data_IF_583917119741
#
_entry.id   IF_583917119741
#
_cell.length_a   1.000
_cell.length_b   1.000
_cell.length_c   1.000
_cell.angle_alpha   90.00
_cell.angle_beta   90.00
_cell.angle_gamma   90.00
#
_symmetry.space_group_name_H-M   'P 1'
#
loop_
_entity.id
_entity.type
_entity.pdbx_description
1 polymer ?
#
# COMPACT_ATOMS: atom_id res chain seq x y z
N UNK A 1 25.77 -6.53 -0.45
CA UNK A 1 26.48 -5.59 -0.83
C UNK A 1 26.10 -4.23 -1.06
N UNK A 2 26.34 -3.26 0.25
CA UNK A 2 26.11 -2.13 0.34
C UNK A 2 26.17 -1.07 -0.92
N UNK A 3 25.42 0.03 -1.47
CA UNK A 3 26.37 0.32 -2.82
C UNK A 3 26.93 1.62 -2.64
N UNK A 4 28.06 1.76 -3.16
CA UNK A 4 28.98 2.60 -3.11
C UNK A 4 28.48 4.20 -2.72
N UNK A 5 27.71 4.52 -4.21
CA UNK A 5 27.15 5.42 -3.55
C UNK A 5 25.83 6.17 -2.93
N UNK A 6 25.71 5.15 -1.70
CA UNK A 6 25.47 5.36 -0.49
C UNK A 6 25.80 5.80 0.99
N UNK A 7 27.42 5.68 0.20
CA UNK A 7 28.17 5.59 1.44
C UNK A 7 29.14 7.57 1.67
N UNK A 8 29.49 7.74 2.47
CA UNK A 8 29.86 9.60 2.59
C UNK A 8 31.22 9.22 1.78
N UNK A 9 32.37 8.53 1.96
CA UNK A 9 33.35 8.00 1.21
C UNK A 9 33.30 8.27 -0.43
N UNK A 10 32.54 7.73 -1.12
CA UNK A 10 31.69 7.81 -2.00
C UNK A 10 31.92 9.35 -2.80
N UNK A 11 31.73 10.11 -1.97
CA UNK A 11 31.32 11.78 -2.13
C UNK A 11 32.73 12.88 -1.93
N UNK A 12 33.46 11.38 -1.35
CA UNK A 12 35.03 12.07 -0.68
C UNK A 12 34.91 12.64 0.79
N UNK A 13 33.86 12.22 1.36
CA UNK A 13 33.50 12.69 2.54
C UNK A 13 34.01 12.11 3.79
N UNK A 14 34.92 13.01 5.08
CA UNK A 14 35.69 12.22 6.20
C UNK A 14 34.94 11.69 7.19
N UNK A 15 35.33 11.00 8.28
CA UNK A 15 35.00 11.07 9.46
C UNK A 15 34.95 12.04 9.94
N UNK A 16 35.41 13.59 9.84
CA UNK A 16 35.54 14.80 10.43
C UNK A 16 34.79 15.17 9.98
N UNK A 17 34.69 15.46 8.76
CA UNK A 17 33.04 15.86 7.95
C UNK A 17 31.84 15.63 8.18
N UNK A 18 32.15 14.31 8.84
CA UNK A 18 30.24 14.09 9.69
C UNK A 18 29.87 14.39 10.95
N UNK A 19 30.81 15.27 11.71
CA UNK A 19 30.39 15.96 12.76
C UNK A 19 29.88 17.78 12.27
N UNK A 20 30.50 18.11 11.13
CA UNK A 20 30.42 19.43 10.70
C UNK A 20 28.87 19.98 10.71
N UNK A 21 28.92 20.82 11.19
CA UNK A 21 26.88 21.50 11.00
C UNK A 21 26.53 22.09 9.64
N UNK A 22 25.37 21.52 9.44
CA UNK A 22 24.81 22.49 8.03
C UNK A 22 23.27 23.24 8.65
N UNK A 23 23.54 23.91 8.06
CA UNK A 23 21.75 24.44 7.93
C UNK A 23 21.05 23.67 7.19
N UNK A 24 19.98 23.42 7.83
CA UNK A 24 18.74 22.76 7.80
C UNK A 24 17.14 23.14 7.55
N UNK A 25 17.46 24.47 7.29
CA UNK A 25 16.17 25.53 7.20
C UNK A 25 15.18 25.13 6.03
N UNK A 26 15.77 24.14 5.15
CA UNK A 26 14.96 23.95 3.94
C UNK A 26 14.87 22.62 3.89
N UNK A 27 14.66 21.86 5.11
CA UNK A 27 14.44 20.72 5.37
C UNK A 27 13.51 20.13 6.70
N UNK A 28 12.22 19.16 6.50
CA UNK A 28 11.83 19.35 7.81
C UNK A 28 12.42 18.25 8.77
N UNK A 29 13.31 18.11 8.63
CA UNK A 29 14.03 17.30 9.80
C UNK A 29 14.68 17.88 11.29
N UNK A 30 14.98 19.05 11.18
CA UNK A 30 15.76 19.53 12.15
C UNK A 30 15.39 21.04 11.88
N UNK A 31 16.11 21.07 13.14
CA UNK A 31 16.16 23.20 13.71
C UNK A 31 17.95 23.14 13.06
N UNK A 32 18.13 24.29 13.47
CA UNK A 32 19.51 24.97 12.35
C UNK A 32 20.62 24.61 13.05
N UNK A 33 21.77 24.18 12.60
CA UNK A 33 22.97 23.29 12.74
C UNK A 33 22.61 22.12 13.53
N UNK A 34 22.33 21.34 12.29
CA UNK A 34 22.95 19.57 12.67
C UNK A 34 23.86 19.28 11.98
N UNK A 35 24.53 18.21 12.90
CA UNK A 35 25.91 17.21 12.16
C UNK A 35 25.37 16.63 11.19
N UNK A 36 26.28 16.59 9.95
CA UNK A 36 26.07 15.35 8.78
C UNK A 36 25.72 14.28 9.45
N UNK A 37 26.12 13.80 10.09
CA UNK A 37 25.98 12.41 10.56
C UNK A 37 24.31 11.77 11.13
N UNK A 38 23.64 13.05 11.57
CA UNK A 38 22.27 13.21 11.93
C UNK A 38 21.33 13.23 10.94
N UNK A 39 22.21 14.00 9.82
CA UNK A 39 21.18 14.07 8.63
C UNK A 39 21.40 13.07 7.69
N UNK A 40 22.33 11.98 7.52
CA UNK A 40 22.52 11.54 6.73
C UNK A 40 21.96 9.82 7.64
N UNK A 41 21.80 9.73 8.84
CA UNK A 41 20.96 8.86 9.86
C UNK A 41 19.43 8.75 9.56
N UNK A 42 19.31 10.24 9.68
CA UNK A 42 17.20 10.52 9.18
C UNK A 42 17.14 10.09 8.18
N UNK A 43 17.94 10.64 7.10
CA UNK A 43 17.47 10.27 5.30
C UNK A 43 17.47 8.46 5.02
N UNK A 44 18.88 7.95 5.94
CA UNK A 44 18.73 5.85 6.14
C UNK A 44 17.49 6.05 6.52
N UNK A 45 16.80 6.22 7.68
CA UNK A 45 16.02 5.82 8.24
C UNK A 45 14.77 6.05 7.58
N UNK A 46 14.71 7.09 6.59
CA UNK A 46 13.34 7.63 6.11
C UNK A 46 13.32 6.48 4.78
N UNK A 47 14.17 6.21 4.06
CA UNK A 47 14.53 6.20 2.46
C UNK A 47 15.13 4.52 2.33
N UNK A 48 15.63 4.10 3.51
CA UNK A 48 16.31 2.38 3.33
C UNK A 48 15.46 1.51 4.15
N UNK A 49 14.44 1.69 4.82
CA UNK A 49 13.49 1.22 5.20
C UNK A 49 12.81 -0.34 4.47
N UNK A 50 11.31 -0.62 5.46
CA UNK A 50 10.56 -1.51 3.87
C UNK A 50 9.88 -0.80 3.35
N UNK A 51 9.37 0.65 3.59
CA UNK A 51 8.43 1.13 2.65
C UNK A 51 9.26 1.94 1.66
N UNK A 52 9.21 1.48 0.69
CA UNK A 52 9.77 2.12 -0.57
C UNK A 52 8.64 3.61 -1.41
N UNK A 53 8.68 4.75 -1.55
CA UNK A 53 8.11 5.50 -2.58
C UNK A 53 8.99 6.32 -3.59
N UNK A 54 7.98 6.11 -4.61
CA UNK A 54 8.83 6.82 -5.78
C UNK A 54 7.87 7.93 -6.32
N UNK A 55 8.48 8.83 -5.74
CA UNK A 55 8.39 10.40 -5.87
C UNK A 55 8.56 11.35 -6.86
N UNK A 56 10.70 11.09 -6.97
CA UNK A 56 11.11 11.96 -7.89
C UNK A 56 10.49 12.49 -9.18
N UNK A 57 9.78 11.45 -9.61
CA UNK A 57 9.31 11.61 -11.26
C UNK A 57 8.24 12.49 -11.73
N UNK A 58 7.96 13.43 -10.54
CA UNK A 58 6.70 14.35 -10.09
C UNK A 58 7.54 15.63 -10.40
N UNK A 59 6.29 16.34 -11.75
CA UNK A 59 7.00 17.67 -12.36
C UNK A 59 6.90 18.86 -11.13
N UNK A 60 5.22 18.77 -11.13
CA UNK A 60 5.38 20.15 -10.28
C UNK A 60 6.03 20.07 -8.79
N UNK A 61 7.04 20.94 -8.62
CA UNK A 61 8.09 21.04 -7.44
C UNK A 61 6.82 21.00 -5.63
N UNK A 62 6.01 21.11 -5.73
CA UNK A 62 5.41 22.19 -4.76
C UNK A 62 4.12 20.13 -4.19
N UNK A 63 4.05 19.58 -5.39
CA UNK A 63 3.68 18.60 -4.93
C UNK A 63 5.02 17.19 -4.62
N UNK A 64 5.85 17.33 -5.24
CA UNK A 64 7.32 16.32 -4.84
C UNK A 64 7.65 16.87 -3.87
N UNK A 65 7.25 18.10 -3.03
CA UNK A 65 8.08 18.93 -1.57
C UNK A 65 7.07 18.85 -0.91
N UNK A 66 5.88 18.15 -1.39
CA UNK A 66 4.79 17.62 -0.36
C UNK A 66 5.03 16.30 0.01
N UNK A 67 5.31 15.28 -0.76
CA UNK A 67 5.89 13.84 -0.77
C UNK A 67 7.18 14.13 0.23
N UNK A 68 7.93 14.93 0.15
CA UNK A 68 9.52 14.60 1.15
C UNK A 68 8.89 15.08 2.16
N UNK A 69 8.47 15.71 2.56
CA UNK A 69 8.00 16.26 3.42
C UNK A 69 7.11 15.53 4.39
N UNK A 70 6.10 14.94 4.02
CA UNK A 70 5.09 13.43 4.63
C UNK A 70 6.03 12.55 4.79
N UNK A 71 6.89 12.20 3.86
CA UNK A 71 7.83 11.25 4.27
C UNK A 71 9.08 11.59 5.70
N UNK A 72 9.17 12.52 5.46
CA UNK A 72 10.93 12.74 6.36
C UNK A 72 10.43 13.27 7.46
N UNK A 73 9.39 13.62 7.46
CA UNK A 73 9.00 14.23 9.31
C UNK A 73 8.29 13.50 10.29
N UNK A 74 7.85 12.08 9.30
CA UNK A 74 7.31 10.80 9.83
C UNK A 74 8.57 10.01 9.70
N UNK A 75 9.97 9.94 9.74
CA UNK A 75 10.67 8.78 8.70
C UNK A 75 10.20 7.57 7.91
N UNK A 76 8.81 8.09 7.19
CA UNK A 76 8.13 7.07 6.51
C UNK A 76 7.69 5.70 7.43
N UNK A 77 7.32 6.05 9.01
CA UNK A 77 7.15 5.64 10.14
C UNK A 77 5.51 6.30 10.33
N UNK A 78 4.36 5.78 9.79
CA UNK A 78 3.23 5.64 10.39
C UNK A 78 3.70 5.57 11.80
N UNK A 79 2.81 6.06 12.49
CA UNK A 79 1.93 6.16 13.98
C UNK A 79 0.72 5.63 14.13
N UNK A 80 0.61 4.47 14.15
CA UNK A 80 -0.63 3.49 14.71
C UNK A 80 -1.03 3.02 15.89
N UNK A 81 -2.13 3.44 16.01
CA UNK A 81 -3.15 3.27 17.47
C UNK A 81 -3.19 1.46 17.73
N UNK A 82 -3.51 1.13 18.49
CA UNK A 82 -3.62 -0.71 18.60
C UNK A 82 -4.65 -0.81 17.87
N UNK A 83 -5.98 -0.61 17.54
CA UNK A 83 -6.95 -0.68 16.98
C UNK A 83 -6.58 -0.54 15.42
N UNK A 84 -5.70 0.02 15.07
CA UNK A 84 -5.30 0.81 13.35
C UNK A 84 -4.92 -0.55 13.12
N UNK A 85 -3.71 -1.19 14.20
CA UNK A 85 -2.78 -2.26 13.89
C UNK A 85 -3.29 -3.84 13.35
N UNK A 86 -4.49 -3.39 14.82
CA UNK A 86 -5.50 -4.48 14.86
C UNK A 86 -6.73 -4.72 13.51
N UNK A 87 -6.87 -3.37 13.14
CA UNK A 87 -8.08 -3.49 11.94
C UNK A 87 -6.92 -4.08 10.51
N UNK A 88 -5.49 -3.87 10.62
CA UNK A 88 -4.73 -4.00 9.39
C UNK A 88 -4.55 -5.41 9.44
N UNK A 89 -4.38 -5.85 10.35
CA UNK A 89 -4.29 -7.25 10.70
C UNK A 89 -5.45 -8.11 10.13
N UNK A 90 -6.33 -7.83 10.53
CA UNK A 90 -7.66 -8.46 10.21
C UNK A 90 -8.25 -8.58 8.65
N UNK A 91 -7.21 -7.40 8.21
CA UNK A 91 -7.64 -7.17 6.23
C UNK A 91 -6.87 -7.69 5.83
N UNK A 92 -5.50 -8.18 6.18
CA UNK A 92 -4.56 -8.89 5.94
C UNK A 92 -4.67 -10.74 5.83
N UNK A 93 -5.44 -10.81 7.63
CA UNK A 93 -5.60 -12.06 7.57
C UNK A 93 -6.64 -12.47 6.24
N UNK A 94 -7.68 -11.49 6.17
CA UNK A 94 -9.17 -11.98 5.02
C UNK A 94 -8.79 -11.87 3.89
N UNK A 95 -7.86 -11.12 3.39
CA UNK A 95 -7.20 -11.40 2.21
C UNK A 95 -6.29 -12.48 1.57
N UNK A 96 -5.58 -12.91 2.65
CA UNK A 96 -4.88 -14.01 2.59
C UNK A 96 -5.69 -15.24 3.10
N UNK A 97 -6.59 -15.18 3.71
CA UNK A 97 -7.87 -16.68 3.78
C UNK A 97 -8.30 -16.64 2.70
N UNK A 98 -9.23 -15.79 1.69
CA UNK A 98 -10.18 -15.91 0.74
C UNK A 98 -8.84 -16.45 -0.52
N UNK A 99 -7.45 -15.96 -0.58
CA UNK A 99 -6.63 -16.83 -1.46
C UNK A 99 -6.27 -17.86 -1.35
N UNK A 100 -6.16 -18.01 0.06
CA UNK A 100 -5.82 -19.70 0.32
C UNK A 100 -6.77 -20.79 0.49
N UNK A 101 -8.16 -20.38 0.39
CA UNK A 101 -9.49 -20.69 0.13
C UNK A 101 -9.77 -21.73 -0.81
N UNK A 102 -9.49 -20.61 -1.74
CA UNK A 102 -9.72 -20.66 -3.73
C UNK A 102 -8.56 -21.37 -4.16
N UNK A 103 -7.54 -21.16 -3.54
CA UNK A 103 -5.89 -22.02 -4.11
C UNK A 103 -6.70 -23.76 -3.84
N UNK A 104 -7.29 -24.10 -2.48
CA UNK A 104 -7.16 -25.23 -1.96
C UNK A 104 -8.73 -26.06 -2.36
N UNK A 105 -9.70 -25.32 -2.59
CA UNK A 105 -10.41 -25.72 -3.01
C UNK A 105 -11.25 -25.94 -3.95
N UNK A 106 -10.72 -25.04 -4.86
CA UNK A 106 -10.92 -24.48 -6.53
C UNK A 106 -9.22 -24.76 -7.18
N UNK A 107 -8.83 -25.75 -6.94
CA UNK A 107 -7.21 -26.22 -7.48
C UNK A 107 -7.22 -26.13 -8.71
N UNK A 108 -6.38 -25.68 -9.40
CA UNK A 108 -6.36 -25.30 -11.24
C UNK A 108 -7.28 -24.41 -12.17
N UNK A 109 -8.03 -23.83 -11.14
CA UNK A 109 -9.02 -22.58 -11.95
C UNK A 109 -8.53 -21.49 -11.95
N UNK A 110 -8.32 -20.99 -12.45
CA UNK A 110 -7.89 -19.29 -13.12
C UNK A 110 -8.41 -18.80 -11.95
N UNK A 111 -7.91 -17.86 -10.83
CA UNK A 111 -8.52 -16.80 -9.89
C UNK A 111 -7.39 -15.44 -9.77
N UNK A 112 -6.19 -15.42 -10.54
CA UNK A 112 -5.67 -14.01 -10.78
C UNK A 112 -5.25 -13.41 -9.41
N UNK A 113 -4.71 -14.28 -8.34
CA UNK A 113 -4.31 -14.00 -7.00
C UNK A 113 -3.85 -12.81 -7.01
N UNK A 114 -3.99 -12.25 -5.48
CA UNK A 114 -3.79 -11.11 -5.23
C UNK A 114 -2.34 -11.40 -4.24
N UNK A 115 -1.53 -12.77 -4.06
CA UNK A 115 -0.80 -13.49 -3.36
C UNK A 115 0.18 -12.28 -3.92
N UNK A 116 1.36 -11.70 -2.72
CA UNK A 116 1.73 -10.96 -2.55
C UNK A 116 1.20 -9.43 -2.49
N UNK A 117 0.29 -9.42 -2.73
CA UNK A 117 0.07 -7.79 -2.80
C UNK A 117 -1.57 -7.52 -2.27
N UNK A 118 -1.17 -8.30 -0.47
CA UNK A 118 -2.57 -8.10 0.07
C UNK A 118 -2.10 -6.87 0.92
N UNK A 119 -1.36 -5.89 0.58
CA UNK A 119 -1.57 -4.72 1.19
C UNK A 119 -2.41 -3.47 0.56
N UNK A 120 -2.60 -4.12 -0.70
CA UNK A 120 -4.10 -3.40 -1.06
C UNK A 120 -5.31 -3.50 -1.14
N UNK A 121 -5.87 -4.10 -0.02
CA UNK A 121 -6.85 -4.46 0.75
C UNK A 121 -6.81 -3.43 1.75
N UNK A 122 -5.99 -3.62 2.66
CA UNK A 122 -5.45 -2.66 3.79
C UNK A 122 -5.96 -0.84 3.54
N UNK A 123 -4.81 -0.71 2.21
CA UNK A 123 -5.03 0.75 1.73
C UNK A 123 -6.85 1.08 1.11
N UNK A 124 -6.97 -0.01 0.65
CA UNK A 124 -8.75 0.11 -0.02
C UNK A 124 -9.51 0.33 0.70
N UNK A 125 -9.50 -0.22 1.99
CA UNK A 125 -10.19 -0.24 3.31
C UNK A 125 -10.06 0.87 3.73
N UNK A 126 -8.90 1.63 4.09
CA UNK A 126 -8.60 2.92 4.35
C UNK A 126 -9.14 4.15 3.54
N UNK A 127 -8.82 4.17 2.63
CA UNK A 127 -9.44 4.74 1.25
C UNK A 127 -10.93 5.04 0.99
N UNK A 128 -11.36 3.79 1.68
CA UNK A 128 -13.03 3.88 1.38
C UNK A 128 -13.69 4.88 2.92
N UNK A 129 -13.32 4.55 4.31
CA UNK A 129 -13.15 4.56 5.13
C UNK A 129 -12.72 6.43 5.55
N UNK A 130 -11.42 6.86 4.87
CA UNK A 130 -11.24 8.50 5.14
C UNK A 130 -12.29 9.03 3.84
N UNK A 131 -12.75 8.39 3.10
CA UNK A 131 -13.67 8.98 2.27
C UNK A 131 -14.85 9.22 2.29
N UNK A 132 -15.50 8.15 3.01
CA UNK A 132 -16.72 8.40 3.79
C UNK A 132 -16.52 9.55 4.92
N UNK A 133 -15.64 9.36 5.78
CA UNK A 133 -15.17 10.74 7.20
C UNK A 133 -15.13 12.18 6.01
N UNK A 134 -15.00 12.50 5.00
CA UNK A 134 -15.26 13.21 4.12
C UNK A 134 -16.41 13.39 3.37
N UNK A 135 -17.53 12.64 3.56
CA UNK A 135 -18.85 12.52 3.41
C UNK A 135 -18.79 12.24 1.84
N UNK A 136 -17.75 11.27 1.30
CA UNK A 136 -18.02 10.54 0.07
C UNK A 136 -19.47 9.84 -0.20
N UNK A 137 -20.49 9.74 -0.60
CA UNK A 137 -21.45 8.81 -1.08
C UNK A 137 -21.31 7.70 -1.96
N UNK A 138 -20.46 7.79 -2.76
CA UNK A 138 -20.46 7.08 -3.85
C UNK A 138 -18.73 6.66 -4.02
N UNK A 139 -18.16 5.55 -4.42
CA UNK A 139 -17.35 5.09 -5.11
C UNK A 139 -17.35 4.24 -6.28
N UNK A 140 -16.38 4.43 -7.29
CA UNK A 140 -16.81 4.07 -8.22
C UNK A 140 -15.09 3.38 -8.21
N UNK A 141 -15.28 1.40 -8.59
CA UNK A 141 -14.05 1.11 -8.40
C UNK A 141 -13.59 0.51 -10.02
N UNK A 142 -12.63 0.94 -11.43
CA UNK A 142 -12.12 -0.34 -11.62
C UNK A 142 -10.82 -0.38 -12.07
N UNK A 143 -10.55 -1.73 -12.12
CA UNK A 143 -9.21 -2.20 -12.15
C UNK A 143 -9.49 -3.62 -13.00
N UNK A 144 -8.41 -4.12 -12.95
CA UNK A 144 -7.51 -5.35 -14.04
C UNK A 144 -8.23 -6.55 -13.09
N UNK A 145 -7.99 -7.68 -13.83
CA UNK A 145 -8.42 -9.07 -13.37
C UNK A 145 -7.29 -9.05 -11.93
N UNK A 146 -6.01 -8.85 -11.23
CA UNK A 146 -5.61 -9.61 -10.90
C UNK A 146 -6.08 -8.80 -9.39
N UNK A 147 -6.21 -10.14 -8.14
CA UNK A 147 -7.06 -9.65 -7.27
C UNK A 147 -8.36 -9.34 -7.26
N UNK A 148 -9.27 -9.08 -8.54
CA UNK A 148 -10.35 -8.43 -8.54
C UNK A 148 -11.33 -9.08 -7.45
N UNK A 149 -11.02 -10.46 -7.17
CA UNK A 149 -11.99 -11.34 -6.17
C UNK A 149 -11.87 -11.07 -5.07
N UNK A 150 -10.80 -10.68 -4.66
CA UNK A 150 -10.17 -10.32 -3.11
C UNK A 150 -10.97 -8.94 -2.90
N UNK A 151 -10.92 -8.22 -3.86
CA UNK A 151 -11.28 -6.64 -3.67
C UNK A 151 -13.25 -6.78 -3.87
N UNK A 152 -13.37 -7.09 -4.69
CA UNK A 152 -15.25 -7.61 -4.67
C UNK A 152 -15.91 -8.08 -3.33
N UNK A 153 -15.14 -9.18 -2.33
CA UNK A 153 -15.40 -9.67 -1.33
C UNK A 153 -15.38 -8.81 -0.02
N UNK A 154 -13.77 -8.67 0.05
CA UNK A 154 -13.25 -8.09 1.00
C UNK A 154 -13.35 -6.99 1.56
N UNK A 155 -13.61 -5.46 -0.09
CA UNK A 155 -14.01 -4.32 -0.20
C UNK A 155 -15.64 -3.92 -0.31
N UNK A 156 -15.84 -4.32 -1.37
CA UNK A 156 -17.08 -4.28 -2.09
C UNK A 156 -17.92 -4.84 -1.72
N UNK A 157 -18.18 -5.73 -0.65
CA UNK A 157 -18.88 -7.04 0.08
C UNK A 157 -19.64 -8.18 -0.68
N UNK A 158 -18.78 -8.17 -1.86
CA UNK A 158 -19.65 -9.49 -2.25
C UNK A 158 -19.60 -10.95 -1.13
N UNK A 159 -20.70 -11.47 -1.06
CA UNK A 159 -20.83 -12.36 -0.11
C UNK A 159 -19.98 -13.32 -1.19
N UNK A 160 -19.25 -14.47 0.08
CA UNK A 160 -18.47 -15.70 0.01
C UNK A 160 -19.13 -16.74 -0.90
N UNK A 161 -19.97 -17.02 -0.49
CA UNK A 161 -21.52 -17.85 -1.27
C UNK A 161 -21.50 -16.99 -2.77
N UNK A 162 -21.77 -16.39 -3.47
CA UNK A 162 -22.12 -15.86 -4.34
C UNK A 162 -20.69 -15.90 -5.21
N UNK A 163 -19.85 -15.97 -4.44
CA UNK A 163 -18.42 -16.15 -5.07
C UNK A 163 -18.15 -17.74 -5.34
N UNK A 164 -18.28 -18.46 -4.80
CA UNK A 164 -18.25 -19.83 -4.64
C UNK A 164 -19.45 -20.71 -5.63
N UNK A 165 -20.34 -19.80 -5.79
CA UNK A 165 -22.04 -20.74 -6.66
C UNK A 165 -20.75 -19.88 -7.95
N UNK A 166 -20.09 -19.08 -8.68
CA UNK A 166 -19.53 -19.02 -9.96
C UNK A 166 -18.45 -19.68 -9.68
N UNK A 167 -17.61 -20.05 -8.79
CA UNK A 167 -16.81 -21.46 -9.17
C UNK A 167 -17.17 -22.64 -9.54
N UNK A 168 -18.70 -22.62 -9.12
CA UNK A 168 -18.96 -24.19 -9.08
C UNK A 168 -20.18 -23.85 -10.53
N UNK A 169 -19.97 -22.88 -11.25
CA UNK A 169 -21.08 -22.96 -12.54
C UNK A 169 -22.17 -22.92 -12.18
N UNK A 170 -22.85 -22.53 -10.59
CA UNK A 170 -24.65 -22.59 -9.95
C UNK A 170 -24.68 -21.12 -10.35
N UNK A 171 -24.17 -20.05 -10.87
CA UNK A 171 -24.57 -18.51 -10.98
C UNK A 171 -25.97 -18.62 -12.82
N UNK A 172 -26.53 -17.90 -11.95
CA UNK A 172 -28.15 -17.45 -13.17
C UNK A 172 -27.20 -16.84 -14.50
N UNK A 173 -26.82 -17.92 -15.82
CA UNK A 173 -26.17 -17.27 -16.76
C UNK A 173 -25.02 -18.07 -17.51
N UNK A 174 -25.51 -19.37 -16.77
CA UNK A 174 -24.01 -20.37 -17.56
C UNK A 174 -24.29 -20.61 -19.36
N UNK A 175 -23.43 -19.49 -19.39
CA UNK A 175 -22.98 -19.37 -20.67
C UNK A 175 -21.44 -18.82 -20.88
N UNK A 176 -21.18 -20.03 -21.12
CA UNK A 176 -19.60 -20.57 -21.24
C UNK A 176 -18.60 -19.71 -20.66
N UNK A 177 -17.32 -20.01 -20.35
CA UNK A 177 -16.21 -20.16 -20.17
C UNK A 177 -15.49 -19.35 -18.68
N UNK A 178 -14.16 -19.88 -18.42
CA UNK A 178 -13.95 -19.79 -17.63
C UNK A 178 -13.47 -18.28 -17.31
N UNK A 179 -13.48 -17.15 -17.74
CA UNK A 179 -12.66 -15.89 -18.22
C UNK A 179 -13.94 -14.82 -17.43
N UNK A 180 -15.53 -15.61 -17.49
CA UNK A 180 -16.57 -14.22 -17.42
C UNK A 180 -16.23 -14.12 -15.85
N UNK A 181 -16.16 -15.13 -14.97
CA UNK A 181 -16.34 -14.73 -13.66
C UNK A 181 -14.92 -13.70 -13.13
N UNK A 182 -14.21 -13.09 -14.04
CA UNK A 182 -13.28 -11.92 -13.54
C UNK A 182 -13.76 -10.92 -14.32
N UNK A 183 -14.83 -10.94 -14.96
CA UNK A 183 -15.47 -9.42 -15.88
C UNK A 183 -16.41 -9.14 -14.87
N UNK A 184 -16.88 -9.81 -13.99
CA UNK A 184 -18.13 -9.42 -13.17
C UNK A 184 -17.96 -8.53 -12.21
N UNK A 185 -18.84 -7.53 -12.13
CA UNK A 185 -18.55 -6.65 -11.32
C UNK A 185 -19.58 -6.59 -9.69
N UNK A 186 -19.85 -6.18 -8.67
CA UNK A 186 -20.97 -5.62 -7.59
C UNK A 186 -20.92 -4.57 -7.05
N UNK A 187 -22.09 -4.45 -6.78
CA UNK A 187 -22.28 -3.01 -6.24
C UNK A 187 -22.77 -3.82 -4.88
N UNK A 188 -22.15 -2.98 -3.65
CA UNK A 188 -22.40 -3.37 -2.02
C UNK A 188 -22.98 -1.86 -1.47
N UNK A 189 -22.82 -2.04 -0.07
CA UNK A 189 -22.53 -0.64 0.49
C UNK A 189 -21.67 -1.19 1.76
N UNK A 190 -20.69 -0.03 1.47
CA UNK A 190 -19.44 -0.47 2.74
C UNK A 190 -19.71 0.28 4.17
N UNK A 191 -19.36 -1.21 4.85
CA UNK A 191 -19.76 -1.00 6.26
C UNK A 191 -18.10 0.49 6.99
N UNK A 192 -18.25 1.44 7.27
CA UNK A 192 -17.34 1.93 7.70
C UNK A 192 -17.42 2.45 8.99
#
# INVERSE_FOLDING_TARGET
RALAELTPAYYGLTAADMSTQFSTADTFLFEEGVALRKIVAALEDTYTGTLGAEFTHITDANEQRWWQLRLESTRAKPSLSVDEKRRILERLVAAEGIEKFLHTRYAGQKRFSLEGGESLIVLLDELVRYGASKKVRSVVMGMAHRGRLNVLVNIVGKPHHALFDEFEGKGAGTLQADDVKYHKGFSGVAQT
#
